data_IF_239733723138
#
_entry.id   IF_239733723138
#
_cell.length_a   1.000
_cell.length_b   1.000
_cell.length_c   1.000
_cell.angle_alpha   90.00
_cell.angle_beta   90.00
_cell.angle_gamma   90.00
#
_symmetry.space_group_name_H-M   'P 1'
#
loop_
_entity.id
_entity.type
_entity.pdbx_description
1 polymer ?
#
# COMPACT_ATOMS: atom_id res chain seq x y z
N UNK A 1 -10.92 8.16 -4.30
CA UNK A 1 -9.31 7.90 -4.34
C UNK A 1 -9.23 7.04 -5.30
N UNK A 2 -8.60 7.37 -6.80
CA UNK A 2 -8.23 6.87 -7.71
C UNK A 2 -6.87 6.08 -7.62
N UNK A 3 -6.97 4.83 -7.83
CA UNK A 3 -5.35 3.73 -7.92
C UNK A 3 -4.23 4.35 -8.07
N UNK A 4 -4.44 5.42 -9.65
CA UNK A 4 -3.09 6.45 -10.13
C UNK A 4 -2.27 7.14 -9.37
N UNK A 5 -2.85 7.71 -8.31
CA UNK A 5 -2.74 8.41 -7.07
C UNK A 5 -1.42 7.87 -6.50
N UNK A 6 -1.70 6.54 -6.31
CA UNK A 6 -0.69 6.06 -5.77
C UNK A 6 1.04 5.82 -6.31
N UNK A 7 1.02 5.78 -7.71
CA UNK A 7 2.18 5.88 -8.19
C UNK A 7 2.57 6.97 -8.53
N UNK A 8 4.00 7.21 -8.13
CA UNK A 8 4.60 7.77 -8.38
C UNK A 8 5.90 7.62 -9.04
N UNK A 9 5.62 8.41 -10.54
CA UNK A 9 6.22 8.20 -11.90
C UNK A 9 7.68 9.40 -11.49
N UNK A 10 8.86 8.55 -11.60
CA UNK A 10 10.27 9.35 -11.69
C UNK A 10 10.84 9.09 -12.38
N UNK A 11 10.67 9.33 -13.80
CA UNK A 11 11.27 9.01 -14.69
C UNK A 11 11.06 8.13 -15.32
N UNK A 12 12.30 6.89 -15.34
CA UNK A 12 11.59 5.31 -15.42
C UNK A 12 11.76 4.85 -14.15
N UNK A 13 11.32 5.26 -13.45
CA UNK A 13 11.39 4.44 -12.34
C UNK A 13 9.98 4.64 -11.27
N UNK A 14 9.05 3.54 -11.56
CA UNK A 14 7.48 3.89 -11.04
C UNK A 14 7.49 3.34 -9.07
N UNK A 15 7.53 4.31 -8.70
CA UNK A 15 7.59 4.17 -6.83
C UNK A 15 6.26 4.38 -6.45
N UNK A 16 5.73 3.12 -5.83
CA UNK A 16 4.54 2.79 -5.63
C UNK A 16 4.67 3.51 -4.09
N UNK A 17 4.03 4.71 -3.65
CA UNK A 17 3.83 5.28 -2.65
C UNK A 17 3.50 4.38 -1.11
N UNK A 18 2.29 3.52 -1.75
CA UNK A 18 1.60 2.68 -0.52
C UNK A 18 2.27 1.15 -0.72
N UNK A 19 2.67 0.75 0.38
CA UNK A 19 2.77 -0.99 0.40
C UNK A 19 1.68 -1.78 0.22
N UNK A 20 2.01 -2.65 -0.64
CA UNK A 20 1.00 -4.19 -1.15
C UNK A 20 1.39 -4.88 0.16
N UNK A 21 -0.35 -5.52 0.04
CA UNK A 21 -0.47 -6.56 1.00
C UNK A 21 0.45 -8.27 0.70
N UNK A 22 0.83 -7.93 1.13
CA UNK A 22 1.43 -9.79 0.88
C UNK A 22 1.15 -10.37 0.76
N UNK A 23 -0.49 -10.79 1.62
CA UNK A 23 -1.37 -11.81 1.06
C UNK A 23 -2.42 -11.95 0.07
N UNK A 24 -2.81 -10.32 -0.27
CA UNK A 24 -4.10 -9.68 -1.39
C UNK A 24 -3.37 -9.84 -2.42
N UNK A 25 -2.02 -9.25 -3.04
CA UNK A 25 -1.89 -9.30 -3.76
C UNK A 25 -1.68 -8.07 -4.52
N UNK A 26 -0.73 -7.37 -6.08
CA UNK A 26 -0.85 -5.91 -6.46
C UNK A 26 -2.93 -5.91 -6.84
N UNK A 27 -2.62 -4.43 -6.49
CA UNK A 27 -3.99 -3.90 -6.28
C UNK A 27 -4.96 -3.85 -5.05
N UNK A 28 -4.09 -4.21 -3.51
CA UNK A 28 -4.18 -4.55 -2.54
C UNK A 28 -3.38 -3.22 -2.03
N UNK A 29 -3.82 -1.83 -1.58
CA UNK A 29 -2.71 -1.29 -1.09
C UNK A 29 -3.41 -1.33 0.57
N UNK A 30 -1.97 -1.58 1.24
CA UNK A 30 -2.25 -1.26 2.57
C UNK A 30 -2.61 0.09 3.09
N UNK A 31 -3.41 -0.17 4.39
CA UNK A 31 -3.93 1.83 4.77
C UNK A 31 -3.30 2.05 5.62
N UNK A 32 -2.12 3.07 5.96
CA UNK A 32 -0.95 3.46 6.65
C UNK A 32 -1.64 4.18 7.08
N UNK A 33 -1.64 3.68 8.46
CA UNK A 33 -1.82 4.97 10.18
C UNK A 33 -0.42 5.01 10.74
N UNK A 34 -0.42 5.57 11.75
CA UNK A 34 0.80 6.65 12.55
C UNK A 34 1.40 4.82 12.92
N UNK A 35 0.48 3.98 13.54
CA UNK A 35 0.43 2.79 14.36
C UNK A 35 1.05 1.31 13.67
N UNK A 36 0.38 2.00 12.59
CA UNK A 36 0.13 0.04 11.82
C UNK A 36 -0.48 0.36 10.33
N UNK A 37 0.15 -0.38 9.59
CA UNK A 37 -0.56 -1.06 7.94
C UNK A 37 -1.63 -1.71 7.98
N UNK A 38 -2.85 -1.48 7.71
CA UNK A 38 -4.08 -2.27 7.75
C UNK A 38 -4.57 -2.77 6.47
N UNK A 39 -4.83 -4.03 6.23
CA UNK A 39 -5.41 -4.53 5.04
C UNK A 39 -6.84 -4.62 5.04
N UNK A 40 -7.86 -3.64 4.48
CA UNK A 40 -9.36 -3.96 4.55
C UNK A 40 -9.64 -5.04 3.72
N UNK A 41 -8.80 -5.93 2.73
CA UNK A 41 -9.33 -7.04 2.48
C UNK A 41 -9.12 -8.28 2.85
N UNK A 42 -8.00 -8.49 3.18
CA UNK A 42 -7.41 -9.99 3.94
C UNK A 42 -7.43 -9.67 5.75
N UNK A 43 -7.53 -8.87 6.27
CA UNK A 43 -7.33 -8.32 7.77
C UNK A 43 -5.69 -8.42 8.16
N UNK A 44 -5.02 -8.05 7.07
CA UNK A 44 -3.36 -8.21 7.34
C UNK A 44 -3.36 -7.07 8.21
N UNK A 45 -2.52 -6.75 9.87
CA UNK A 45 -2.71 -5.73 10.16
C UNK A 45 -0.52 -5.98 10.43
N UNK A 46 0.23 -4.83 9.97
CA UNK A 46 1.70 -4.76 9.75
C UNK A 46 1.65 -3.45 11.11
N UNK A 47 2.34 -4.01 12.09
CA UNK A 47 2.41 -2.63 13.51
C UNK A 47 4.07 -2.18 12.73
N UNK A 48 3.80 -0.74 12.43
CA UNK A 48 5.35 0.09 12.01
C UNK A 48 5.65 0.11 13.66
N UNK A 49 6.99 -0.43 14.37
CA UNK A 49 7.48 -0.02 15.33
C UNK A 49 8.23 1.54 15.64
#
# INVERSE_FOLDING_TARGET
MAVNEFYEVSGDAIKRKKQICPRCGNGVFLGEHKDRLACGKCGYTEFKK
#
